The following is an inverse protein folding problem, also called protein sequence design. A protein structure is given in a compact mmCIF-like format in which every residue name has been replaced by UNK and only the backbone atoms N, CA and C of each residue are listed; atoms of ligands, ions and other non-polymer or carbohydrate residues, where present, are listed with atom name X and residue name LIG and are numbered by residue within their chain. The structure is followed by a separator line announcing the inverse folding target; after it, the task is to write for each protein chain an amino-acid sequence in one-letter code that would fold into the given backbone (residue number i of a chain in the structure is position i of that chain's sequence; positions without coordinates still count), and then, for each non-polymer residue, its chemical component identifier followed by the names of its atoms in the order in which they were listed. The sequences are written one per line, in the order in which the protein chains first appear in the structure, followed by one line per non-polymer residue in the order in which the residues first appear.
data_IF_103930946585
#
_entry.id   IF_103930946585
#
_cell.length_a   1.000
_cell.length_b   1.000
_cell.length_c   1.000
_cell.angle_alpha   90.00
_cell.angle_beta   90.00
_cell.angle_gamma   90.00
#
_symmetry.space_group_name_H-M   'P 1'
#
loop_
_entity.id
_entity.type
_entity.pdbx_description
1 polymer ?
#
# COMPACT_ATOMS: atom_id res chain seq x y z
N UNK A 1 10.23 -43.62 -7.28
CA UNK A 1 10.50 -42.34 -6.27
C UNK A 1 10.04 -40.89 -6.67
N UNK A 2 9.78 -40.36 -5.73
CA UNK A 2 8.82 -38.37 -5.68
C UNK A 2 10.00 -37.88 -5.52
N UNK A 3 9.11 -36.83 -5.60
CA UNK A 3 10.29 -35.46 -6.15
C UNK A 3 10.41 -34.97 -4.63
N UNK A 4 11.77 -34.30 -4.35
CA UNK A 4 12.45 -34.04 -3.28
C UNK A 4 11.55 -32.40 -2.70
N UNK A 5 11.56 -32.39 -1.50
CA UNK A 5 10.43 -31.44 -1.00
C UNK A 5 10.95 -29.81 -1.15
N UNK A 6 11.76 -29.54 -1.68
CA UNK A 6 12.59 -28.49 -2.08
C UNK A 6 11.33 -28.15 -3.56
N UNK A 7 11.38 -29.32 -4.68
CA UNK A 7 10.97 -29.20 -5.75
C UNK A 7 9.84 -29.55 -6.07
N UNK A 8 8.76 -29.61 -4.80
CA UNK A 8 7.44 -29.90 -4.98
C UNK A 8 6.41 -28.66 -6.12
N UNK A 9 6.85 -27.27 -5.97
CA UNK A 9 6.31 -26.45 -6.84
C UNK A 9 6.92 -26.72 -8.55
N UNK A 10 7.61 -27.47 -8.36
CA UNK A 10 7.36 -27.45 -10.07
C UNK A 10 6.42 -28.57 -11.03
N UNK A 11 5.52 -29.08 -9.91
CA UNK A 11 4.29 -29.63 -11.31
C UNK A 11 3.52 -28.69 -11.57
N UNK A 12 3.64 -27.30 -11.24
CA UNK A 12 2.84 -26.64 -12.09
C UNK A 12 3.53 -25.57 -13.42
N UNK A 13 4.77 -25.92 -13.45
CA UNK A 13 5.58 -25.28 -14.93
C UNK A 13 5.20 -25.21 -16.26
N UNK A 14 4.26 -26.84 -16.01
CA UNK A 14 3.33 -27.22 -17.54
C UNK A 14 2.27 -26.94 -17.10
N UNK A 15 1.79 -26.26 -16.47
CA UNK A 15 0.23 -26.38 -16.04
C UNK A 15 -0.07 -24.78 -15.70
N UNK A 16 -0.33 -23.99 -16.82
CA UNK A 16 -0.84 -22.44 -16.96
C UNK A 16 -1.91 -22.00 -16.04
N UNK A 17 -3.04 -23.18 -15.73
CA UNK A 17 -3.97 -22.93 -15.15
C UNK A 17 -3.63 -22.64 -13.63
N UNK A 18 -2.93 -24.04 -13.16
CA UNK A 18 -2.37 -24.12 -11.72
C UNK A 18 -1.60 -23.17 -11.41
N UNK A 19 -0.64 -22.33 -12.64
CA UNK A 19 0.50 -21.74 -11.95
C UNK A 19 -0.18 -20.54 -12.17
N UNK A 20 -1.41 -19.73 -12.76
CA UNK A 20 -2.26 -18.70 -12.44
C UNK A 20 -2.87 -18.64 -11.23
N UNK A 21 -3.43 -19.72 -11.06
CA UNK A 21 -3.99 -19.91 -9.66
C UNK A 21 -3.20 -19.91 -8.40
N UNK A 22 -1.65 -20.19 -8.50
CA UNK A 22 -0.84 -19.73 -7.36
C UNK A 22 -0.49 -18.52 -7.46
N UNK A 23 -0.11 -17.79 -8.58
CA UNK A 23 -0.32 -16.90 -8.48
C UNK A 23 -0.83 -16.03 -7.86
N UNK A 24 -2.38 -15.74 -8.39
CA UNK A 24 -3.64 -15.28 -7.63
C UNK A 24 -3.49 -15.40 -6.27
N UNK A 25 -3.30 -16.77 -5.81
CA UNK A 25 -3.30 -16.80 -4.10
C UNK A 25 -1.84 -16.25 -3.27
N UNK A 26 -1.12 -16.25 -4.12
CA UNK A 26 0.04 -15.34 -4.16
C UNK A 26 0.26 -13.95 -3.61
N UNK A 27 -0.62 -13.23 -4.56
CA UNK A 27 -1.07 -12.41 -4.37
C UNK A 27 -2.35 -11.71 -3.63
N UNK A 28 -3.03 -12.17 -3.44
CA UNK A 28 -3.80 -12.71 -2.29
C UNK A 28 -3.10 -12.71 -1.10
N UNK A 29 -2.24 -13.66 -0.43
CA UNK A 29 -2.06 -13.41 0.14
C UNK A 29 -0.70 -12.31 0.90
N UNK A 30 -0.61 -11.56 -0.15
CA UNK A 30 0.74 -10.45 -0.22
C UNK A 30 -0.24 -9.18 0.11
N UNK A 31 -1.48 -8.96 -0.54
CA UNK A 31 -2.51 -8.11 -0.20
C UNK A 31 -2.99 -7.99 0.90
N UNK A 32 -3.20 -9.57 1.93
CA UNK A 32 -3.93 -9.56 3.09
C UNK A 32 -2.82 -9.32 4.02
N UNK A 33 -1.36 -9.38 3.81
CA UNK A 33 -0.41 -9.02 4.88
C UNK A 33 -0.24 -7.61 5.21
N UNK A 34 -0.60 -6.92 3.46
CA UNK A 34 -0.22 -5.70 3.83
C UNK A 34 -1.67 -4.95 4.41
N UNK A 35 -2.56 -4.99 4.21
CA UNK A 35 -4.11 -4.54 4.85
C UNK A 35 -3.56 -4.75 6.70
N UNK A 36 -3.46 -5.57 6.72
CA UNK A 36 -3.17 -6.95 8.44
C UNK A 36 -2.48 -6.06 8.75
N UNK A 37 -1.04 -5.34 8.45
CA UNK A 37 0.14 -4.38 8.97
C UNK A 37 -0.18 -3.25 8.42
N UNK A 38 -1.09 -2.42 7.72
CA UNK A 38 -1.37 -1.30 7.93
C UNK A 38 -2.44 -1.00 8.97
N UNK A 39 -3.55 -1.90 9.60
CA UNK A 39 -4.57 -1.98 10.05
C UNK A 39 -4.08 -2.34 11.35
N UNK A 40 -2.98 -3.19 11.79
CA UNK A 40 -2.45 -3.62 12.94
C UNK A 40 -1.51 -1.82 13.70
N UNK A 41 -0.49 -1.53 12.76
CA UNK A 41 0.30 -0.07 12.90
C UNK A 41 -0.84 1.07 12.89
N UNK A 42 -2.01 1.40 12.56
CA UNK A 42 -2.72 2.17 13.10
C UNK A 42 -3.25 2.17 14.40
N UNK A 43 -3.96 0.88 14.83
CA UNK A 43 -4.38 0.71 15.91
C UNK A 43 -3.45 0.67 16.85
N UNK A 44 -2.08 0.81 16.57
CA UNK A 44 -0.96 0.70 17.63
C UNK A 44 -0.45 2.48 17.73
N UNK A 45 -0.42 2.81 16.59
CA UNK A 45 0.00 4.71 16.48
C UNK A 45 -0.56 5.57 17.64
N UNK A 46 0.89 6.19 18.42
CA UNK A 46 0.43 7.01 18.63
C UNK A 46 0.80 8.71 17.61
N UNK A 47 -0.29 9.33 17.59
CA UNK A 47 -0.01 10.74 16.42
C UNK A 47 0.14 11.69 17.66
N UNK A 48 0.63 11.60 19.20
CA UNK A 48 -0.18 12.91 19.66
C UNK A 48 1.50 14.26 19.66
N UNK A 49 2.60 13.11 19.61
CA UNK A 49 3.98 14.07 19.53
C UNK A 49 4.78 13.48 18.10
N UNK A 50 4.14 14.34 16.81
CA UNK A 50 4.86 14.34 15.64
C UNK A 50 6.84 14.44 15.85
N UNK A 51 7.41 15.82 17.00
CA UNK A 51 8.02 16.28 16.56
C UNK A 51 9.44 15.21 17.37
N UNK A 52 8.49 14.88 19.01
CA UNK A 52 9.51 13.78 19.58
C UNK A 52 9.70 12.39 19.51
N UNK A 53 7.94 11.96 19.07
CA UNK A 53 7.80 10.54 18.64
C UNK A 53 7.28 10.30 17.27
N UNK A 54 7.59 11.14 16.31
CA UNK A 54 7.83 9.98 14.70
C UNK A 54 7.83 8.84 14.78
N UNK A 55 6.85 8.90 13.32
CA UNK A 55 6.69 7.03 12.89
C UNK A 55 7.45 6.18 13.19
N UNK A 56 8.28 6.91 12.70
CA UNK A 56 10.06 5.82 12.34
C UNK A 56 10.31 5.16 13.96
N UNK A 57 10.01 6.02 14.88
CA UNK A 57 10.41 5.91 16.24
C UNK A 57 9.39 4.60 16.62
N UNK A 58 8.42 4.43 16.52
CA UNK A 58 7.40 3.96 16.59
C UNK A 58 6.93 2.21 16.04
N UNK A 59 7.85 2.24 14.80
CA UNK A 59 8.17 1.35 13.66
C UNK A 59 6.91 1.33 12.58
N UNK A 60 6.46 1.95 12.47
CA UNK A 60 5.60 2.07 11.24
C UNK A 60 5.77 2.58 9.50
N UNK A 61 5.45 1.63 9.24
CA UNK A 61 6.16 1.45 7.79
C UNK A 61 5.32 1.21 6.88
N UNK A 62 4.27 0.68 7.21
CA UNK A 62 2.83 -0.07 6.09
C UNK A 62 2.14 1.26 5.75
N UNK A 63 1.33 1.64 6.95
CA UNK A 63 0.62 2.88 6.95
C UNK A 63 1.56 4.38 6.96
N UNK A 64 2.82 4.30 7.02
CA UNK A 64 3.43 4.85 6.61
C UNK A 64 3.76 5.02 5.24
N UNK A 65 4.01 4.54 4.69
CA UNK A 65 4.08 4.43 3.08
C UNK A 65 3.19 5.06 2.31
N UNK A 66 1.81 4.63 2.43
CA UNK A 66 0.77 5.02 2.14
C UNK A 66 0.54 6.38 2.44
N UNK A 67 0.55 7.06 3.68
CA UNK A 67 0.32 8.43 4.37
C UNK A 67 1.67 9.56 3.44
N UNK A 68 2.73 8.85 3.82
CA UNK A 68 3.98 9.79 3.22
C UNK A 68 3.92 9.94 1.93
N UNK A 69 4.14 9.26 1.08
CA UNK A 69 3.99 9.15 -0.51
C UNK A 69 2.83 9.75 -0.90
N UNK A 70 2.07 9.75 -0.19
CA UNK A 70 1.17 10.44 -1.20
C UNK A 70 0.37 11.91 -0.13
N UNK A 71 0.74 12.51 0.90
CA UNK A 71 0.40 13.51 1.53
C UNK A 71 1.89 14.58 1.25
N UNK A 72 2.87 13.68 0.96
CA UNK A 72 3.76 14.63 0.47
C UNK A 72 5.00 15.19 1.86
N UNK A 73 4.55 14.77 2.65
CA UNK A 73 5.36 14.75 3.72
C UNK A 73 6.75 14.33 4.35
N UNK A 74 6.73 13.10 3.50
CA UNK A 74 8.16 12.48 3.13
C UNK A 74 8.24 11.46 1.75
N UNK A 75 7.32 12.26 1.52
CA UNK A 75 7.35 11.27 -0.48
C UNK A 75 7.22 12.62 -1.63
N UNK A 76 7.02 12.12 -2.83
CA UNK A 76 6.85 13.13 -3.99
C UNK A 76 5.65 13.79 -3.85
N UNK A 77 4.87 13.29 -3.25
CA UNK A 77 3.02 13.63 -3.69
C UNK A 77 2.22 12.67 -4.38
N UNK A 78 1.59 12.98 -5.35
CA UNK A 78 0.79 12.37 -6.47
C UNK A 78 0.43 13.55 -7.29
N UNK A 79 0.49 12.90 -8.66
CA UNK A 79 0.08 13.79 -9.68
C UNK A 79 -1.43 14.33 -9.19
N UNK A 80 -1.79 15.53 -9.62
CA UNK A 80 -3.03 16.50 -9.54
C UNK A 80 -2.53 17.37 -10.86
N UNK A 81 -4.23 17.83 -11.05
CA UNK A 81 -3.70 18.69 -12.43
C UNK A 81 -5.51 19.49 -12.15
N UNK A 82 -5.74 20.87 -12.43
CA UNK A 82 -6.87 21.45 -13.17
C UNK A 82 -8.02 20.80 -13.86
N UNK A 83 -9.00 21.01 -13.42
CA UNK A 83 -10.56 20.30 -14.22
C UNK A 83 -10.38 20.85 -15.52
N UNK A 84 -9.49 21.21 -16.40
CA UNK A 84 -8.94 21.33 -17.73
C UNK A 84 -7.93 20.87 -18.50
N UNK A 85 -6.94 19.54 -16.77
CA UNK A 85 -5.86 19.39 -17.93
C UNK A 85 -4.66 20.20 -18.49
N UNK A 86 -5.13 21.10 -18.12
CA UNK A 86 -3.84 22.23 -18.53
C UNK A 86 -2.71 22.04 -17.68
N UNK A 87 -2.46 22.21 -16.46
CA UNK A 87 -1.87 22.57 -15.61
C UNK A 87 -1.06 21.08 -14.24
N UNK A 88 -1.63 20.38 -14.70
CA UNK A 88 -0.89 19.01 -14.26
C UNK A 88 0.73 19.25 -13.77
N UNK A 89 0.57 18.74 -12.76
CA UNK A 89 2.24 18.47 -11.85
C UNK A 89 2.24 17.67 -10.70
N UNK A 90 3.12 16.83 -9.84
CA UNK A 90 3.42 16.26 -8.89
C UNK A 90 3.49 17.01 -7.93
N UNK A 91 2.67 17.05 -7.11
CA UNK A 91 2.15 17.80 -5.63
C UNK A 91 1.25 16.59 -4.66
N UNK A 92 2.03 17.63 -2.65
CA UNK A 92 1.30 16.69 -2.11
C UNK A 92 0.10 17.48 -1.89
N UNK A 93 -1.00 15.78 -0.80
CA UNK A 93 -2.26 16.17 -0.99
C UNK A 93 -2.75 16.24 0.37
N UNK A 94 -2.94 17.00 0.92
CA UNK A 94 -3.64 16.77 1.70
C UNK A 94 -5.26 15.81 2.27
N UNK A 95 -5.20 15.21 3.30
CA UNK A 95 -6.31 14.10 3.16
C UNK A 95 -7.60 14.64 4.07
N UNK A 96 -8.49 14.61 2.63
CA UNK A 96 -10.21 14.80 3.50
C UNK A 96 -10.73 13.61 4.10
N UNK A 97 -11.82 14.61 5.04
CA UNK A 97 -12.30 13.36 6.47
C UNK A 97 -13.92 13.52 6.25
N UNK A 98 -14.34 14.00 5.80
CA UNK A 98 -15.56 14.41 5.37
C UNK A 98 -15.85 14.01 4.44
N UNK A 99 -17.56 13.92 3.72
CA UNK A 99 -18.14 13.09 2.55
C UNK A 99 -17.42 13.24 0.96
N UNK A 100 -16.75 14.61 1.65
CA UNK A 100 -15.68 14.86 -0.31
C UNK A 100 -14.86 13.74 -0.44
N UNK A 101 -14.59 12.88 0.47
CA UNK A 101 -13.39 11.86 0.62
C UNK A 101 -13.91 11.05 0.24
N UNK A 102 -15.46 11.03 -1.04
CA UNK A 102 -15.48 9.96 -1.32
C UNK A 102 -16.16 10.36 -2.72
N UNK A 103 -16.04 11.45 -3.11
CA UNK A 103 -16.21 11.98 -4.39
C UNK A 103 -14.75 11.34 -5.44
N UNK A 104 -14.78 10.63 -6.08
CA UNK A 104 -13.84 10.30 -7.34
C UNK A 104 -13.07 11.51 -8.09
N UNK A 105 -13.04 12.73 -7.95
CA UNK A 105 -12.39 14.14 -8.58
C UNK A 105 -11.52 14.62 -7.46
N UNK A 106 -11.56 14.10 -5.90
CA UNK A 106 -11.25 15.03 -5.13
C UNK A 106 -10.07 14.01 -4.53
N UNK A 107 -8.46 14.84 -4.66
CA UNK A 107 -7.70 14.04 -4.71
C UNK A 107 -7.51 13.85 -2.97
#
# INVERSE_FOLDING_TARGET
MGFPWYRVHTVVLNDPGRLLSVHIIHTALVAGWAGSMALYELAVFDPSDPVLDPMWRQGVACFGFGAFHVTGLYGPGIWVSDPYGLTGKVQSVNPAWGVEGFDPFVP
#
